data_IF_680736040836
#
_entry.id   IF_680736040836
#
_cell.length_a   1.000
_cell.length_b   1.000
_cell.length_c   1.000
_cell.angle_alpha   90.00
_cell.angle_beta   90.00
_cell.angle_gamma   90.00
#
_symmetry.space_group_name_H-M   'P 1'
#
loop_
_entity.id
_entity.type
_entity.pdbx_description
1 polymer ?
#
# COMPACT_ATOMS: atom_id res chain seq x y z
N UNK A 1 -41.87 41.14 -52.79
CA UNK A 1 -43.10 42.14 -52.47
C UNK A 1 -43.60 42.06 -51.02
N UNK A 2 -44.61 42.98 -50.63
CA UNK A 2 -43.62 43.70 -49.91
C UNK A 2 -44.34 44.02 -48.50
N UNK A 3 -43.52 44.45 -47.87
CA UNK A 3 -43.73 45.34 -46.24
C UNK A 3 -44.84 45.89 -46.18
N UNK A 4 -45.73 46.29 -45.06
CA UNK A 4 -44.68 46.84 -43.82
C UNK A 4 -45.11 47.22 -42.38
N UNK A 5 -44.23 47.35 -41.64
CA UNK A 5 -44.46 48.46 -40.66
C UNK A 5 -45.72 48.44 -39.28
N UNK A 6 -45.41 47.76 -38.12
CA UNK A 6 -45.26 49.38 -36.89
C UNK A 6 -44.39 49.40 -35.80
N UNK A 7 -44.17 50.34 -35.73
CA UNK A 7 -43.64 50.87 -34.37
C UNK A 7 -44.32 51.37 -33.00
N UNK A 8 -43.92 51.30 -32.20
CA UNK A 8 -45.23 51.98 -30.98
C UNK A 8 -44.14 51.96 -30.21
N UNK A 9 -43.18 52.89 -29.77
CA UNK A 9 -42.36 53.70 -28.66
C UNK A 9 -43.69 54.02 -27.38
N UNK A 10 -43.26 53.34 -26.02
CA UNK A 10 -43.54 54.58 -25.13
C UNK A 10 -42.60 54.16 -24.14
N UNK A 11 -42.03 55.73 -23.68
CA UNK A 11 -41.29 55.87 -22.48
C UNK A 11 -41.53 55.95 -21.56
N UNK A 12 -41.49 55.17 -20.29
CA UNK A 12 -41.24 56.37 -19.23
C UNK A 12 -40.69 55.15 -17.85
N UNK A 13 -39.77 56.10 -17.47
CA UNK A 13 -39.41 56.76 -15.78
C UNK A 13 -38.87 55.58 -14.54
N UNK A 14 -37.82 56.22 -14.52
CA UNK A 14 -36.77 56.03 -13.72
C UNK A 14 -37.47 55.95 -12.06
N UNK A 15 -37.29 54.98 -11.12
CA UNK A 15 -36.89 55.19 -9.56
C UNK A 15 -36.16 54.56 -9.18
N UNK A 16 -35.44 55.05 -9.18
CA UNK A 16 -33.79 55.01 -8.21
C UNK A 16 -34.37 54.86 -6.90
N UNK A 17 -34.11 53.12 -6.17
CA UNK A 17 -33.75 52.82 -5.11
C UNK A 17 -32.67 52.37 -4.85
N UNK A 18 -31.91 53.14 -3.84
CA UNK A 18 -30.33 52.55 -2.93
C UNK A 18 -30.92 51.48 -1.89
N UNK A 19 -30.89 50.39 -2.64
CA UNK A 19 -30.78 49.68 -1.34
C UNK A 19 -29.38 48.99 -1.42
N UNK A 20 -29.06 49.31 -0.35
CA UNK A 20 -28.03 48.77 0.46
C UNK A 20 -27.79 47.45 0.69
N UNK A 21 -27.61 46.32 -0.10
CA UNK A 21 -27.37 45.41 -0.14
C UNK A 21 -25.95 44.67 0.68
N UNK A 22 -26.19 44.83 1.77
CA UNK A 22 -24.87 44.06 2.83
C UNK A 22 -24.27 42.64 2.12
N UNK A 23 -23.13 42.74 1.53
CA UNK A 23 -22.77 41.42 1.33
C UNK A 23 -22.18 40.83 2.94
N UNK A 24 -23.22 40.02 3.13
CA UNK A 24 -22.51 39.14 4.49
C UNK A 24 -22.03 37.91 3.58
N UNK A 25 -20.59 38.14 3.63
CA UNK A 25 -19.58 37.22 3.44
C UNK A 25 -19.92 36.04 4.13
N UNK A 26 -20.12 35.12 3.81
CA UNK A 26 -20.65 33.85 4.17
C UNK A 26 -18.96 33.31 4.20
N UNK A 27 -18.66 33.28 5.80
CA UNK A 27 -17.64 32.87 5.68
C UNK A 27 -17.87 31.38 6.21
N UNK A 28 -17.86 30.14 5.43
CA UNK A 28 -17.76 29.10 5.14
C UNK A 28 -16.41 28.33 6.21
N UNK A 29 -16.36 28.12 7.33
CA UNK A 29 -15.28 27.75 8.21
C UNK A 29 -14.85 26.87 7.07
N UNK A 30 -13.72 26.63 6.33
CA UNK A 30 -12.32 25.99 5.35
C UNK A 30 -12.42 24.92 7.23
N UNK A 31 -12.63 23.88 7.26
CA UNK A 31 -12.58 22.64 7.79
C UNK A 31 -11.31 21.84 7.07
N UNK A 32 -10.42 22.53 6.80
CA UNK A 32 -9.11 21.82 6.31
C UNK A 32 -9.05 20.93 7.12
N UNK A 33 -9.45 19.23 6.38
CA UNK A 33 -9.16 18.18 7.50
C UNK A 33 -7.66 17.99 7.72
N UNK A 34 -7.45 18.04 9.17
CA UNK A 34 -5.99 18.27 9.72
C UNK A 34 -5.35 16.79 8.18
N UNK A 35 -3.95 17.45 8.13
CA UNK A 35 -2.95 16.58 6.89
C UNK A 35 -3.10 15.21 8.49
N UNK A 36 -3.07 14.54 8.08
CA UNK A 36 -2.19 13.31 8.46
C UNK A 36 -0.66 13.59 8.02
N UNK A 37 0.31 13.87 9.41
CA UNK A 37 0.99 14.05 9.65
C UNK A 37 2.12 12.56 9.25
N UNK A 38 2.61 12.34 8.41
CA UNK A 38 3.28 11.07 8.10
C UNK A 38 3.70 10.59 9.22
N UNK A 39 3.53 10.85 10.70
CA UNK A 39 4.26 10.37 11.78
C UNK A 39 2.88 10.00 12.47
N UNK A 40 1.42 10.04 12.04
CA UNK A 40 1.03 9.35 13.07
C UNK A 40 0.87 8.10 13.41
N UNK A 41 1.84 7.02 12.78
CA UNK A 41 2.09 5.93 13.57
C UNK A 41 2.59 5.41 14.38
N UNK A 42 3.83 6.94 14.25
CA UNK A 42 4.89 7.11 15.70
C UNK A 42 3.90 7.21 17.28
N UNK A 43 2.94 8.04 16.66
CA UNK A 43 2.90 8.91 17.78
C UNK A 43 2.29 8.19 18.78
N UNK A 44 2.60 8.00 19.62
CA UNK A 44 2.82 7.28 20.95
C UNK A 44 3.50 6.01 21.08
N UNK A 45 4.24 6.16 20.52
CA UNK A 45 5.73 4.95 20.52
C UNK A 45 6.56 6.58 21.34
N UNK A 46 6.95 5.96 22.25
CA UNK A 46 7.75 6.45 23.49
C UNK A 46 9.23 6.73 22.28
N UNK A 47 9.76 8.21 22.48
CA UNK A 47 11.05 8.56 22.19
C UNK A 47 12.36 7.34 22.61
N UNK A 48 12.29 6.43 23.01
CA UNK A 48 13.22 5.50 23.55
C UNK A 48 12.83 3.98 22.68
N UNK A 49 11.84 3.85 21.56
CA UNK A 49 11.51 2.99 20.67
C UNK A 49 12.23 3.07 19.49
N UNK A 50 13.71 2.21 19.06
CA UNK A 50 14.15 2.21 18.11
C UNK A 50 12.80 1.97 16.62
N UNK A 51 12.30 2.22 16.20
CA UNK A 51 11.46 2.19 15.03
C UNK A 51 12.34 1.62 13.91
N UNK A 52 12.86 0.19 13.79
CA UNK A 52 13.22 -0.64 12.61
C UNK A 52 13.29 -0.34 11.16
N UNK A 53 11.90 -0.33 10.97
CA UNK A 53 11.36 0.08 9.63
C UNK A 53 10.15 1.30 9.26
N UNK A 54 10.41 2.61 9.51
CA UNK A 54 9.43 3.50 9.35
C UNK A 54 8.55 3.53 7.97
N UNK A 55 7.46 3.60 8.01
CA UNK A 55 6.38 3.54 7.08
C UNK A 55 7.08 4.91 6.09
N UNK A 56 6.83 4.16 4.70
CA UNK A 56 7.06 5.58 3.51
C UNK A 56 6.16 6.02 3.37
N UNK A 57 5.73 7.59 4.02
CA UNK A 57 4.27 8.51 3.48
C UNK A 57 3.51 8.39 2.18
N UNK A 58 2.84 8.97 1.90
CA UNK A 58 2.29 8.97 0.68
C UNK A 58 2.80 10.22 0.21
N UNK A 59 3.52 10.73 -0.98
CA UNK A 59 3.24 11.84 -1.54
C UNK A 59 2.30 11.99 -2.41
N UNK A 60 1.37 12.67 -3.00
CA UNK A 60 0.19 13.07 -3.69
C UNK A 60 1.34 13.95 -4.83
N UNK A 61 2.11 14.77 -4.76
CA UNK A 61 3.28 14.91 -5.76
C UNK A 61 3.26 14.52 -7.15
N UNK A 62 3.38 12.99 -6.38
CA UNK A 62 3.95 11.66 -7.17
C UNK A 62 2.61 11.76 -8.69
N UNK A 63 1.47 12.07 -8.12
CA UNK A 63 0.24 12.31 -9.06
C UNK A 63 -0.26 10.43 -9.21
N UNK A 64 0.17 9.67 -8.58
CA UNK A 64 -0.70 8.42 -8.40
C UNK A 64 -1.83 8.38 -7.14
N UNK A 65 -2.47 7.47 -7.89
CA UNK A 65 -3.57 6.97 -6.70
C UNK A 65 -2.83 6.36 -5.56
N UNK A 66 -3.20 6.91 -4.11
CA UNK A 66 -3.10 6.31 -3.12
C UNK A 66 -2.83 4.87 -2.69
N UNK A 67 -3.67 4.36 -3.16
CA UNK A 67 -3.68 2.92 -3.10
C UNK A 67 -2.22 2.26 -4.58
N UNK A 68 -1.80 2.76 -4.89
CA UNK A 68 -0.76 2.16 -5.81
C UNK A 68 0.04 1.83 -6.05
N UNK A 69 0.91 0.79 -6.39
CA UNK A 69 2.16 0.32 -6.15
C UNK A 69 3.38 1.32 -6.16
N UNK A 70 4.21 0.94 -5.68
CA UNK A 70 5.35 2.27 -5.09
C UNK A 70 6.71 1.55 -5.73
N UNK A 71 7.16 2.16 -5.97
CA UNK A 71 9.07 2.03 -6.03
C UNK A 71 9.12 1.94 -4.79
N UNK A 72 10.42 1.24 -4.53
CA UNK A 72 11.42 0.40 -3.35
C UNK A 72 11.90 1.81 -3.08
N UNK A 73 11.59 2.30 -1.68
CA UNK A 73 12.96 3.16 -1.24
C UNK A 73 13.96 2.80 -1.07
N UNK A 74 15.00 3.13 -1.63
CA UNK A 74 16.77 2.42 -0.90
C UNK A 74 16.83 2.47 -0.01
N UNK A 75 16.19 3.14 1.46
CA UNK A 75 16.39 3.06 2.54
C UNK A 75 15.03 2.20 3.37
N UNK A 76 14.23 1.78 2.51
CA UNK A 76 13.26 0.88 3.36
C UNK A 76 13.34 -0.09 3.77
N UNK A 77 12.99 -0.53 5.03
CA UNK A 77 13.66 -1.67 5.67
C UNK A 77 12.51 -2.29 5.78
N UNK A 78 12.46 -4.08 5.85
CA UNK A 78 11.52 -4.89 5.96
C UNK A 78 10.87 -4.78 7.39
N UNK A 79 9.84 -4.80 8.01
CA UNK A 79 9.63 -4.78 9.45
C UNK A 79 9.59 -6.15 9.49
N UNK A 80 9.71 -7.32 9.38
CA UNK A 80 9.57 -8.49 9.67
C UNK A 80 11.11 -9.19 10.02
N UNK A 81 11.82 -8.69 9.16
CA UNK A 81 13.24 -9.04 9.26
C UNK A 81 14.09 -7.59 9.02
N UNK A 82 14.02 -6.81 9.01
CA UNK A 82 15.21 -5.58 8.85
C UNK A 82 15.75 -6.02 7.80
N UNK A 83 16.23 -6.11 6.46
CA UNK A 83 16.63 -6.13 5.37
C UNK A 83 15.97 -5.25 4.63
N UNK A 84 16.75 -4.82 3.50
CA UNK A 84 16.75 -3.56 2.92
C UNK A 84 15.94 -4.45 1.30
N UNK A 85 14.80 -4.24 1.24
CA UNK A 85 13.86 -4.96 -0.13
C UNK A 85 14.18 -3.96 -1.54
N UNK A 86 14.57 -3.02 -0.97
CA UNK A 86 15.31 -2.15 -3.18
C UNK A 86 16.70 -3.39 -3.33
N UNK A 87 17.36 -3.63 -2.33
CA UNK A 87 18.51 -4.80 -2.19
C UNK A 87 18.18 -6.04 -3.30
N UNK A 88 16.52 -6.55 -3.39
CA UNK A 88 16.16 -7.83 -3.95
C UNK A 88 14.68 -7.33 -4.66
N UNK A 89 14.79 -6.63 -5.70
CA UNK A 89 13.64 -5.89 -5.90
C UNK A 89 12.36 -7.37 -6.61
N UNK A 90 13.48 -8.05 -7.23
CA UNK A 90 12.61 -9.19 -7.87
C UNK A 90 11.37 -10.17 -7.06
N UNK A 91 12.00 -10.16 -5.85
CA UNK A 91 11.43 -10.27 -4.61
C UNK A 91 10.55 -9.64 -3.75
N UNK A 92 10.14 -8.38 -3.84
CA UNK A 92 9.71 -7.27 -3.08
C UNK A 92 8.65 -7.67 -2.70
N UNK A 93 7.98 -6.78 -2.05
CA UNK A 93 6.33 -7.02 -1.84
C UNK A 93 6.31 -5.68 -1.08
N UNK A 94 4.88 -4.97 -0.96
CA UNK A 94 4.30 -3.78 0.08
C UNK A 94 3.24 -4.10 0.42
N UNK A 95 2.29 -3.24 1.34
CA UNK A 95 1.54 -3.03 1.78
C UNK A 95 1.26 -1.58 1.83
N UNK A 96 0.06 -1.32 1.35
CA UNK A 96 -0.37 0.46 1.42
C UNK A 96 -1.64 0.36 2.36
N UNK A 97 -1.32 1.32 3.45
CA UNK A 97 -2.27 1.32 4.72
C UNK A 97 -3.44 2.79 4.14
N UNK A 98 -4.48 3.01 4.58
CA UNK A 98 -5.71 3.60 4.63
C UNK A 98 -5.34 4.88 4.49
N UNK A 99 -4.41 5.64 5.08
CA UNK A 99 -3.66 6.84 5.49
C UNK A 99 -2.65 7.03 4.15
N UNK A 100 -2.36 5.88 3.54
CA UNK A 100 -1.46 6.51 2.54
C UNK A 100 0.22 5.66 2.30
N UNK A 101 -0.19 5.98 4.44
CA UNK A 101 1.53 4.92 4.61
C UNK A 101 1.51 3.40 4.01
N UNK A 102 3.36 3.34 3.25
CA UNK A 102 3.07 1.67 3.24
C UNK A 102 4.77 1.70 3.67
N UNK A 103 4.45 0.20 3.70
CA UNK A 103 5.45 -0.58 4.30
C UNK A 103 6.09 -1.94 3.06
N UNK A 104 7.39 -2.49 3.01
CA UNK A 104 7.91 -2.70 1.93
C UNK A 104 8.81 -4.00 2.50
N UNK A 105 8.50 -5.10 1.85
CA UNK A 105 9.16 -5.88 2.35
C UNK A 105 10.34 -6.95 1.19
N UNK A 106 10.89 -7.61 1.72
CA UNK A 106 12.09 -8.12 1.05
C UNK A 106 11.76 -9.79 0.34
N UNK A 107 10.62 -9.70 0.96
CA UNK A 107 10.17 -11.36 0.13
C UNK A 107 8.42 -10.90 0.39
N UNK A 108 7.46 -11.88 -0.67
CA UNK A 108 6.49 -12.57 -0.15
C UNK A 108 6.54 -13.02 1.05
N UNK A 109 6.85 -14.20 1.51
CA UNK A 109 7.22 -14.65 2.59
C UNK A 109 6.87 -13.86 3.94
N UNK A 110 8.02 -12.70 3.59
CA UNK A 110 8.10 -11.49 4.74
C UNK A 110 6.56 -11.28 4.98
N UNK A 111 5.99 -10.52 3.43
CA UNK A 111 4.48 -9.89 3.80
C UNK A 111 3.19 -11.23 4.23
N UNK A 112 3.11 -12.35 3.76
CA UNK A 112 2.26 -13.15 4.36
C UNK A 112 2.77 -13.51 6.14
N UNK A 113 3.96 -13.65 6.37
CA UNK A 113 4.27 -13.55 8.29
C UNK A 113 3.67 -12.34 8.54
N UNK A 114 3.91 -10.99 8.01
CA UNK A 114 3.22 -9.63 8.67
C UNK A 114 1.77 -9.86 8.45
N UNK A 115 1.36 -10.26 7.59
CA UNK A 115 -0.20 -9.84 7.06
C UNK A 115 -0.87 -11.32 8.38
N UNK A 116 -0.41 -12.39 8.82
CA UNK A 116 -0.60 -12.61 9.97
C UNK A 116 -0.73 -12.51 11.31
N UNK A 117 0.13 -11.22 11.15
CA UNK A 117 0.46 -10.29 12.98
C UNK A 117 0.65 -9.37 12.46
N UNK A 118 -0.09 -8.15 12.34
CA UNK A 118 0.62 -6.38 11.71
C UNK A 118 0.90 -6.07 13.10
N UNK A 119 -0.48 -6.54 13.90
CA UNK A 119 -0.01 -5.18 15.03
C UNK A 119 1.44 -6.14 15.67
N UNK A 120 1.83 -6.96 15.48
CA UNK A 120 3.18 -7.48 16.44
C UNK A 120 4.25 -6.66 15.40
N UNK A 121 4.58 -6.32 14.33
CA UNK A 121 5.44 -5.98 13.47
C UNK A 121 5.93 -4.42 13.65
N UNK A 122 4.28 -4.07 13.26
CA UNK A 122 4.18 -2.66 13.57
C UNK A 122 2.56 -1.72 14.47
N UNK A 123 3.67 -1.44 15.78
CA UNK A 123 2.33 -1.02 16.43
C UNK A 123 1.31 0.23 16.09
N UNK A 124 0.59 0.00 16.51
CA UNK A 124 -0.78 0.59 16.30
C UNK A 124 -1.59 0.44 14.84
N UNK A 125 -0.78 -0.07 13.74
CA UNK A 125 -1.38 -0.67 12.42
C UNK A 125 -2.47 -1.76 12.77
N UNK A 126 -3.12 -2.03 11.74
CA UNK A 126 -4.15 -3.18 11.92
C UNK A 126 -4.43 -3.73 10.41
N UNK A 127 -4.70 -5.02 10.18
CA UNK A 127 -4.86 -5.74 9.11
C UNK A 127 -6.17 -5.33 7.66
N UNK A 128 -6.67 -4.73 8.88
CA UNK A 128 -8.20 -4.10 8.16
C UNK A 128 -7.68 -2.80 8.08
N UNK A 129 -6.77 -1.63 8.14
CA UNK A 129 -6.49 -0.87 7.73
C UNK A 129 -5.35 -0.91 6.02
N UNK A 130 -5.43 -1.74 5.74
CA UNK A 130 -4.45 -2.05 4.77
C UNK A 130 -5.30 -2.20 3.76
N UNK A 131 -5.11 -0.86 2.83
CA UNK A 131 -6.34 -0.99 1.17
C UNK A 131 -5.60 -1.68 -0.07
N UNK A 132 -4.11 -1.69 0.10
CA UNK A 132 -3.60 -2.31 -1.15
C UNK A 132 -2.43 -3.55 -0.63
N UNK A 133 -2.52 -4.77 -1.09
CA UNK A 133 -1.00 -5.56 -1.07
C UNK A 133 -0.33 -5.72 -2.16
N UNK A 134 1.15 -6.05 -2.50
CA UNK A 134 1.52 -6.35 -3.86
C UNK A 134 3.05 -7.11 -3.81
N UNK A 135 3.42 -7.67 -4.62
CA UNK A 135 4.20 -8.70 -4.71
C UNK A 135 5.14 -8.55 -5.77
N UNK A 136 6.06 -8.66 -5.92
CA UNK A 136 6.62 -8.56 -8.01
C UNK A 136 6.54 -10.01 -7.86
N UNK A 137 5.79 -9.74 -9.20
CA UNK A 137 6.01 -11.00 -10.33
C UNK A 137 7.45 -11.50 -10.59
N UNK A 138 7.64 -12.96 -10.55
CA UNK A 138 8.67 -13.64 -10.74
C UNK A 138 9.26 -13.67 -12.25
N UNK A 139 7.93 -13.49 -13.18
CA UNK A 139 8.55 -13.50 -14.56
C UNK A 139 8.57 -11.87 -15.04
N UNK A 140 8.16 -11.22 -14.90
CA UNK A 140 8.12 -9.65 -15.37
C UNK A 140 8.73 -8.74 -14.62
N UNK A 141 9.15 -8.93 -13.57
CA UNK A 141 9.47 -7.86 -12.63
C UNK A 141 8.29 -7.25 -12.19
N UNK A 142 7.54 -7.02 -12.71
CA UNK A 142 5.87 -5.83 -12.32
C UNK A 142 5.43 -6.17 -10.70
N UNK A 143 4.05 -5.10 -11.03
CA UNK A 143 3.81 -5.38 -9.77
C UNK A 143 2.62 -6.23 -9.67
N UNK A 144 2.32 -7.10 -9.01
CA UNK A 144 0.98 -7.45 -8.80
C UNK A 144 -0.06 -7.43 -7.71
N UNK A 145 -1.40 -7.38 -7.72
CA UNK A 145 -2.29 -7.65 -6.24
C UNK A 145 -2.01 -9.33 -6.02
N UNK A 146 -1.14 -8.58 -4.80
CA UNK A 146 -0.98 -10.20 -3.72
C UNK A 146 -2.50 -11.06 -3.73
N UNK A 147 -3.02 -10.54 -3.77
CA UNK A 147 -4.32 -11.00 -3.61
C UNK A 147 -4.83 -12.34 -4.60
N UNK A 148 -4.14 -11.81 -5.99
CA UNK A 148 -4.54 -12.39 -7.05
C UNK A 148 -3.57 -13.14 -8.03
N UNK A 149 -2.56 -13.01 -6.96
CA UNK A 149 -1.37 -14.23 -7.27
C UNK A 149 -1.20 -15.55 -6.98
N UNK A 150 -0.53 -16.01 -8.00
CA UNK A 150 -0.12 -17.53 -7.84
C UNK A 150 0.80 -17.96 -7.31
N UNK A 151 1.32 -18.56 -6.34
CA UNK A 151 2.39 -18.27 -5.68
C UNK A 151 3.26 -20.10 -5.67
N UNK A 152 4.40 -20.05 -5.65
CA UNK A 152 5.63 -21.08 -5.93
C UNK A 152 5.80 -21.95 -4.32
N UNK A 153 5.42 -22.63 -3.67
CA UNK A 153 5.85 -23.09 -2.36
C UNK A 153 6.88 -24.13 -2.61
N UNK A 154 8.11 -24.47 -1.66
CA UNK A 154 8.76 -25.58 -1.76
C UNK A 154 9.89 -25.81 -3.13
N UNK A 155 9.90 -25.07 -3.84
CA UNK A 155 10.87 -24.42 -4.49
C UNK A 155 12.55 -24.54 -4.60
N UNK A 156 13.10 -24.76 -5.49
CA UNK A 156 14.21 -24.60 -5.08
C UNK A 156 15.21 -22.91 -5.48
N UNK A 157 14.30 -22.19 -5.50
CA UNK A 157 14.58 -20.97 -5.67
C UNK A 157 15.17 -20.15 -4.20
N UNK A 158 16.12 -19.13 -4.48
CA UNK A 158 16.03 -18.58 -3.23
C UNK A 158 15.85 -17.31 -2.97
N UNK A 159 15.33 -17.08 -1.69
CA UNK A 159 14.95 -15.50 -1.73
C UNK A 159 15.75 -14.82 -0.57
N UNK A 160 16.00 -13.44 -0.21
CA UNK A 160 16.64 -13.12 0.19
C UNK A 160 17.55 -13.41 1.24
N UNK A 161 16.73 -13.95 2.15
CA UNK A 161 17.02 -14.52 3.24
C UNK A 161 17.11 -16.20 3.34
N UNK A 162 17.46 -16.16 1.98
CA UNK A 162 17.88 -18.03 1.39
C UNK A 162 17.20 -19.11 2.68
N UNK A 163 15.92 -18.40 3.12
CA UNK A 163 15.05 -19.57 3.97
C UNK A 163 14.39 -19.91 3.13
N UNK A 164 13.10 -20.40 3.03
CA UNK A 164 11.71 -20.74 2.46
C UNK A 164 11.60 -19.26 1.56
N UNK A 165 10.81 -19.81 0.42
CA UNK A 165 10.39 -18.53 -0.40
C UNK A 165 8.74 -18.59 -1.26
N UNK A 166 8.49 -17.19 -1.64
CA UNK A 166 6.72 -17.59 -2.46
C UNK A 166 6.96 -16.69 -3.66
N UNK A 167 7.98 -17.46 -4.28
CA UNK A 167 7.79 -16.50 -5.63
C UNK A 167 6.55 -16.94 -6.54
N UNK A 168 6.19 -15.54 -6.81
CA UNK A 168 4.47 -14.93 -7.25
C UNK A 168 4.41 -14.93 -8.85
N UNK A 169 3.45 -15.42 -8.95
CA UNK A 169 3.34 -14.96 -10.90
C UNK A 169 1.97 -14.51 -11.31
N UNK A 170 1.78 -13.55 -12.35
CA UNK A 170 0.45 -13.15 -12.33
C UNK A 170 -0.45 -14.32 -13.36
N UNK A 171 -0.05 -15.20 -13.39
CA UNK A 171 -0.91 -16.70 -13.59
C UNK A 171 -0.49 -18.49 -13.47
N UNK A 172 -1.28 -18.65 -13.51
CA UNK A 172 -1.22 -20.50 -13.06
C UNK A 172 -0.07 -21.15 -14.07
N UNK A 173 0.10 -20.69 -15.90
CA UNK A 173 0.71 -21.37 -16.17
C UNK A 173 1.96 -21.27 -16.02
N UNK A 174 2.62 -19.54 -15.66
CA UNK A 174 3.82 -19.49 -15.36
C UNK A 174 4.18 -19.99 -14.27
N UNK A 175 3.27 -19.60 -13.02
CA UNK A 175 3.52 -20.70 -11.98
C UNK A 175 3.83 -22.24 -11.79
N UNK A 176 3.67 -23.01 -12.99
CA UNK A 176 3.59 -24.56 -12.98
C UNK A 176 4.37 -24.68 -14.05
N UNK A 177 5.07 -23.64 -15.03
CA UNK A 177 6.33 -24.02 -15.75
C UNK A 177 7.83 -23.78 -14.61
N UNK A 178 7.41 -22.70 -14.07
CA UNK A 178 8.33 -22.23 -12.77
C UNK A 178 8.59 -23.85 -11.72
N UNK A 179 7.24 -24.17 -11.78
CA UNK A 179 7.39 -26.07 -10.43
C UNK A 179 7.73 -26.72 -11.13
N UNK A 180 7.90 -26.60 -12.69
CA UNK A 180 8.60 -28.29 -12.89
C UNK A 180 10.05 -28.10 -13.62
N UNK A 181 10.42 -26.69 -13.52
CA UNK A 181 11.77 -26.28 -13.19
C UNK A 181 12.78 -26.31 -11.73
N UNK A 182 12.14 -25.93 -10.91
CA UNK A 182 12.63 -25.47 -9.65
C UNK A 182 11.95 -26.38 -9.10
N UNK A 183 10.91 -27.12 -9.24
CA UNK A 183 10.42 -28.13 -8.25
C UNK A 183 9.65 -27.09 -7.15
N UNK A 184 8.93 -27.87 -6.46
CA UNK A 184 7.77 -27.36 -5.75
C UNK A 184 6.43 -27.52 -5.95
N UNK A 185 5.20 -26.44 -5.86
CA UNK A 185 3.99 -26.91 -6.10
C UNK A 185 3.02 -25.23 -6.03
N UNK A 186 2.35 -25.21 -6.89
CA UNK A 186 1.44 -23.88 -7.04
C UNK A 186 0.58 -23.99 -5.96
N UNK A 187 0.30 -22.87 -5.11
CA UNK A 187 -0.80 -22.51 -4.69
C UNK A 187 -1.32 -21.00 -4.60
N UNK A 188 -3.06 -20.55 -4.62
CA UNK A 188 -3.42 -19.37 -4.33
C UNK A 188 -2.93 -18.52 -3.21
N UNK A 189 -3.15 -17.51 -3.05
CA UNK A 189 -2.79 -16.73 -1.87
C UNK A 189 -3.65 -17.31 -0.54
N UNK A 190 -4.47 -17.55 -0.68
CA UNK A 190 -6.30 -18.14 0.33
C UNK A 190 -5.82 -19.63 0.63
N UNK A 191 -4.84 -19.84 0.15
CA UNK A 191 -4.32 -21.48 0.76
C UNK A 191 -2.51 -21.27 1.49
N UNK A 192 -2.08 -20.07 1.71
CA UNK A 192 -0.68 -19.89 1.82
C UNK A 192 -1.44 -19.25 3.78
N UNK A 193 -1.14 -20.41 4.61
CA UNK A 193 -2.03 -20.36 5.62
C UNK A 193 -1.15 -20.88 7.08
N UNK A 194 -1.33 -20.43 8.17
CA UNK A 194 0.24 -20.64 9.04
C UNK A 194 0.58 -21.89 9.13
N UNK A 195 0.37 -23.24 8.83
CA UNK A 195 1.08 -24.19 8.69
C UNK A 195 2.44 -24.13 8.19
N UNK A 196 1.55 -23.50 6.86
CA UNK A 196 2.93 -23.67 5.62
C UNK A 196 3.62 -22.51 5.82
N UNK A 197 3.31 -21.44 6.50
CA UNK A 197 4.28 -20.65 6.91
C UNK A 197 5.34 -20.70 7.43
N UNK A 198 4.94 -21.70 8.67
CA UNK A 198 5.97 -22.39 9.79
C UNK A 198 7.19 -23.34 9.22
N UNK A 199 6.64 -24.35 8.13
CA UNK A 199 7.40 -24.77 7.27
C UNK A 199 8.76 -24.07 6.71
N UNK A 200 8.36 -23.24 6.33
CA UNK A 200 8.86 -22.27 5.39
C UNK A 200 10.08 -21.23 6.19
N UNK A 201 9.11 -20.94 7.42
CA UNK A 201 10.02 -19.95 7.68
C UNK A 201 11.03 -20.61 9.74
N UNK A 202 11.26 -21.42 9.35
CA UNK A 202 11.39 -22.31 10.95
C UNK A 202 12.58 -21.40 11.68
N UNK A 203 13.43 -20.33 10.97
CA UNK A 203 14.68 -20.03 11.99
C UNK A 203 14.39 -18.42 12.19
N UNK A 204 13.03 -17.72 11.76
CA UNK A 204 12.32 -16.67 12.27
C UNK A 204 11.55 -17.12 13.96
N UNK A 205 11.93 -18.75 14.18
CA UNK A 205 11.39 -18.69 15.56
C UNK A 205 11.93 -18.71 16.58
N UNK A 206 13.44 -19.34 16.43
CA UNK A 206 14.32 -19.29 17.29
C UNK A 206 15.12 -17.64 18.11
N UNK A 207 14.38 -16.53 17.60
CA UNK A 207 14.79 -15.49 17.74
C UNK A 207 13.69 -15.09 19.25
N UNK A 208 12.81 -15.31 19.17
CA UNK A 208 11.32 -14.89 19.55
C UNK A 208 11.91 -15.16 21.23
N UNK A 209 12.46 -16.86 21.21
CA UNK A 209 12.36 -17.54 22.39
C UNK A 209 13.57 -16.48 23.49
N UNK A 210 14.35 -16.51 22.88
CA UNK A 210 16.36 -16.05 23.26
C UNK A 210 15.93 -14.54 23.91
N UNK A 211 14.36 -13.99 23.61
CA UNK A 211 14.52 -12.64 24.24
C UNK A 211 13.26 -12.64 25.64
N UNK A 212 12.62 -13.58 25.40
CA UNK A 212 11.11 -13.52 26.43
C UNK A 212 12.29 -14.43 27.88
N UNK A 213 13.11 -14.55 28.29
CA UNK A 213 13.90 -15.55 29.51
C UNK A 213 14.70 -14.58 30.57
#
# INVERSE_FOLDING_TARGET
>A
MPHPRATTRRTALAALLLGSAGLVAWQWPQHTPPRPSGNAALEGIGDDVCVVAPPTPYDPALGQPLAAAREVPADARCPVCGMYPARARAWAAQVIFADGDAYFFDSPLSLMLYLGNVAHYTRGRTAEAIVARYVTDTGTGGWLNAQEAVYVTGSSAMGPMRAGNLPAFADAEAALRFAQQRGGRSVPFGAIDAPLLRGLAPNLRADHRRHSG
#
